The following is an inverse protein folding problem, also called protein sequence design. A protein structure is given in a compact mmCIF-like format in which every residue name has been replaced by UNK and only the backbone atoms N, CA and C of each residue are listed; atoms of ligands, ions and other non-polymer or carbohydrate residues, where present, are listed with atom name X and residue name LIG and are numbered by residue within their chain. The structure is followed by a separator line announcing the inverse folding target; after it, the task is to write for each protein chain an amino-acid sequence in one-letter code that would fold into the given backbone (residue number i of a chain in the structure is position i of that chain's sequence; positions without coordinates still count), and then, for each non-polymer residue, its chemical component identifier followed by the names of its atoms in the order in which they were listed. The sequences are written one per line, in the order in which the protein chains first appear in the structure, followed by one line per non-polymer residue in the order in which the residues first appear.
data_IF_472206419975
#
_entry.id   IF_472206419975
#
_cell.length_a   1.000
_cell.length_b   1.000
_cell.length_c   1.000
_cell.angle_alpha   90.00
_cell.angle_beta   90.00
_cell.angle_gamma   90.00
#
_symmetry.space_group_name_H-M   'P 1'
#
loop_
_entity.id
_entity.type
_entity.pdbx_description
1 polymer ?
#
# COMPACT_ATOMS: atom_id res chain seq x y z
N UNK A 1 -25.92 -13.55 -9.78
CA UNK A 1 -26.35 -11.98 -10.19
C UNK A 1 -25.67 -11.63 -9.01
N UNK A 2 -24.63 -11.83 -8.52
CA UNK A 2 -23.83 -11.27 -7.61
C UNK A 2 -22.44 -10.81 -7.95
N UNK A 3 -22.00 -11.15 -9.60
CA UNK A 3 -20.69 -10.21 -9.93
C UNK A 3 -20.66 -8.77 -9.66
N UNK A 4 -21.68 -8.09 -10.12
CA UNK A 4 -21.47 -6.32 -9.81
C UNK A 4 -20.99 -6.17 -8.17
N UNK A 5 -21.33 -6.73 -7.42
CA UNK A 5 -20.97 -7.08 -5.95
C UNK A 5 -19.61 -7.25 -5.58
N UNK A 6 -19.41 -8.50 -6.14
CA UNK A 6 -17.62 -8.99 -6.16
C UNK A 6 -16.63 -8.15 -7.30
N UNK A 7 -16.85 -7.20 -7.76
CA UNK A 7 -16.00 -6.15 -8.60
C UNK A 7 -16.33 -5.04 -7.78
N UNK A 8 -17.05 -4.76 -7.53
CA UNK A 8 -16.99 -3.48 -5.84
C UNK A 8 -16.27 -3.65 -5.44
N UNK A 9 -16.25 -4.99 -4.35
CA UNK A 9 -15.17 -4.71 -3.06
C UNK A 9 -13.59 -5.47 -4.15
N UNK A 10 -13.61 -5.91 -4.95
CA UNK A 10 -12.21 -6.10 -5.47
C UNK A 10 -11.71 -4.74 -5.76
N UNK A 11 -12.55 -4.22 -6.56
CA UNK A 11 -11.55 -2.41 -6.66
C UNK A 11 -11.27 -2.04 -5.33
N UNK A 12 -12.67 -1.94 -4.74
CA UNK A 12 -12.23 -1.21 -3.11
C UNK A 12 -10.66 -1.59 -2.44
N UNK A 13 -10.41 -3.15 -2.17
CA UNK A 13 -9.51 -3.61 -1.52
C UNK A 13 -8.02 -3.25 -2.52
N UNK A 14 -8.15 -3.31 -3.80
CA UNK A 14 -7.00 -3.45 -4.76
C UNK A 14 -7.12 -2.00 -4.75
N UNK A 15 -7.34 -0.70 -4.49
CA UNK A 15 -7.53 0.82 -4.47
C UNK A 15 -6.63 0.57 -2.61
N UNK A 16 -7.24 0.20 -1.92
CA UNK A 16 -7.08 -0.09 -0.16
C UNK A 16 -5.99 -0.56 0.08
N UNK A 17 -5.61 -1.58 -0.48
CA UNK A 17 -4.19 -2.31 -0.76
C UNK A 17 -3.25 -1.40 -1.34
N UNK A 18 -3.13 -0.64 -2.25
CA UNK A 18 -1.81 0.27 -2.95
C UNK A 18 -2.42 1.22 -1.97
N UNK A 19 -2.97 1.95 -1.59
CA UNK A 19 -3.17 3.04 -0.30
C UNK A 19 -2.33 3.40 0.87
N UNK A 20 -2.57 1.34 1.29
CA UNK A 20 -1.89 1.01 2.79
C UNK A 20 -0.50 0.76 2.34
N UNK A 21 -0.08 0.58 1.40
CA UNK A 21 1.22 0.15 0.74
C UNK A 21 2.23 1.75 1.32
N UNK A 22 1.44 2.72 -0.04
CA UNK A 22 2.17 3.95 0.48
C UNK A 22 2.34 4.12 1.95
N UNK A 23 1.22 3.91 2.79
CA UNK A 23 1.62 4.39 3.63
C UNK A 23 2.30 3.66 5.15
N UNK A 24 2.90 2.62 4.02
CA UNK A 24 3.80 2.24 5.35
C UNK A 24 4.80 2.20 4.17
N UNK A 25 5.82 3.20 5.39
CA UNK A 25 7.15 3.29 4.93
C UNK A 25 7.89 1.59 5.65
N UNK A 26 8.78 1.30 4.70
CA UNK A 26 9.48 -0.02 4.87
C UNK A 26 10.47 0.50 5.51
N UNK A 27 10.80 0.63 6.75
CA UNK A 27 11.85 0.52 8.13
C UNK A 27 13.06 -0.35 7.77
N UNK A 28 12.76 -1.14 7.12
CA UNK A 28 13.92 -2.24 6.67
C UNK A 28 13.47 -3.65 7.73
N UNK A 29 14.03 -4.65 7.36
CA UNK A 29 13.62 -5.95 7.59
C UNK A 29 14.35 -6.42 9.06
N UNK A 30 14.74 -5.31 9.63
CA UNK A 30 15.18 -5.54 11.51
C UNK A 30 13.86 -5.65 11.64
N UNK A 31 13.60 -6.84 13.31
CA UNK A 31 12.71 -7.19 14.03
C UNK A 31 12.03 -5.71 14.39
N UNK A 32 13.10 -5.06 15.30
CA UNK A 32 12.82 -3.72 15.28
C UNK A 32 12.08 -2.54 14.52
N UNK A 33 12.67 -2.47 13.25
CA UNK A 33 12.03 -1.95 12.02
C UNK A 33 10.55 -2.54 11.42
N UNK A 34 10.33 -4.10 11.58
CA UNK A 34 8.75 -4.58 11.95
C UNK A 34 8.30 -4.07 12.89
N UNK A 35 8.12 -3.78 14.18
CA UNK A 35 7.83 -3.67 15.34
C UNK A 35 7.58 -2.04 15.28
N UNK A 36 8.06 -1.47 14.25
CA UNK A 36 8.23 0.03 14.36
C UNK A 36 7.31 0.01 13.60
N UNK A 37 6.96 -0.52 12.00
CA UNK A 37 6.26 -0.47 11.08
C UNK A 37 4.98 -1.02 11.20
N UNK A 38 4.69 -2.05 12.32
CA UNK A 38 3.17 -2.64 12.77
C UNK A 38 2.56 -1.48 13.75
N UNK A 39 3.43 -0.65 14.62
CA UNK A 39 3.35 0.04 15.32
C UNK A 39 2.34 1.68 14.68
N UNK A 40 2.38 1.56 12.94
CA UNK A 40 2.16 1.77 12.41
C UNK A 40 1.10 1.85 11.71
N UNK A 41 -0.07 2.62 11.10
CA UNK A 41 -1.48 1.88 11.15
C UNK A 41 -1.67 1.18 9.42
N UNK A 42 -0.56 1.77 9.03
CA UNK A 42 -0.22 1.05 7.67
C UNK A 42 -0.32 -0.31 7.33
N UNK A 43 0.00 -1.52 8.49
CA UNK A 43 0.43 -2.25 7.99
C UNK A 43 -0.75 -3.39 8.50
N UNK A 44 -1.45 -2.55 9.52
CA UNK A 44 -2.66 -3.16 9.92
C UNK A 44 -3.53 -3.16 8.83
N UNK A 45 -3.34 -1.98 8.15
CA UNK A 45 -4.41 -1.61 6.73
C UNK A 45 -4.29 -3.09 5.72
N UNK A 46 -2.65 -2.80 5.21
CA UNK A 46 -2.28 -3.69 4.48
C UNK A 46 -2.55 -5.43 4.56
N UNK A 47 -2.60 -5.92 5.92
CA UNK A 47 -2.90 -7.24 6.91
C UNK A 47 -4.90 -7.24 6.50
N UNK A 48 -5.20 -6.39 6.95
CA UNK A 48 -7.11 -6.41 6.90
C UNK A 48 -7.41 -5.95 5.06
N UNK A 49 -6.51 -5.38 4.19
CA UNK A 49 -7.05 -5.39 2.67
C UNK A 49 -6.46 -6.93 2.47
N UNK A 50 -5.82 -7.35 2.66
CA UNK A 50 -5.14 -8.76 1.75
C UNK A 50 -6.17 -9.80 2.51
N UNK A 51 -6.61 -9.50 3.69
CA UNK A 51 -7.73 -10.91 3.91
C UNK A 51 -9.07 -10.64 3.37
N UNK A 52 -9.55 -9.21 3.42
CA UNK A 52 -10.51 -8.97 2.30
C UNK A 52 -10.17 -8.90 1.01
N UNK A 53 -9.22 -8.98 0.32
CA UNK A 53 -8.44 -9.82 -0.82
C UNK A 53 -9.18 -11.61 -1.39
N UNK A 54 -8.04 -11.90 -0.48
CA UNK A 54 -8.34 -13.38 -0.27
C UNK A 54 -9.82 -14.21 0.07
N UNK A 55 -10.40 -13.28 0.99
CA UNK A 55 -11.63 -13.48 1.10
C UNK A 55 -12.88 -13.39 0.01
N UNK A 56 -12.82 -12.27 -0.58
CA UNK A 56 -13.41 -11.88 -2.16
C UNK A 56 -13.18 -13.49 -2.99
N UNK A 57 -12.07 -13.97 -3.19
CA UNK A 57 -11.73 -14.49 -3.86
C UNK A 57 -12.12 -15.89 -3.42
N UNK A 58 -12.29 -16.24 -2.62
CA UNK A 58 -12.92 -17.16 -1.78
C UNK A 58 -14.60 -17.14 -1.78
N UNK A 59 -15.06 -16.27 -2.21
CA UNK A 59 -16.70 -16.13 -2.41
C UNK A 59 -16.98 -15.74 -3.63
N UNK A 60 -16.08 -15.45 -4.32
CA UNK A 60 -16.20 -15.80 -6.24
C UNK A 60 -16.39 -17.40 -6.62
N UNK A 61 -14.96 -18.28 -5.80
CA UNK A 61 -15.41 -19.24 -5.75
C UNK A 61 -16.76 -20.05 -5.69
N UNK A 62 -17.20 -19.55 -4.36
CA UNK A 62 -18.30 -19.98 -3.79
C UNK A 62 -19.78 -19.83 -5.01
N UNK A 63 -20.48 -18.79 -4.94
CA UNK A 63 -20.83 -18.17 -6.29
C UNK A 63 -20.89 -18.88 -7.43
N UNK A 64 -19.64 -19.18 -7.72
CA UNK A 64 -19.78 -20.09 -9.45
C UNK A 64 -20.03 -21.74 -8.83
N UNK A 65 -19.73 -22.03 -7.58
CA UNK A 65 -20.48 -23.76 -7.49
C UNK A 65 -22.14 -23.43 -7.00
N UNK A 66 -22.21 -22.11 -6.78
CA UNK A 66 -23.99 -22.29 -6.41
C UNK A 66 -24.31 -21.66 -7.54
N UNK A 67 -23.81 -21.31 -8.84
CA UNK A 67 -24.67 -20.85 -9.75
C UNK A 67 -25.59 -21.81 -10.45
N UNK A 68 -26.30 -21.56 -10.69
CA UNK A 68 -27.91 -22.04 -10.84
C UNK A 68 -27.35 -22.90 -12.90
N UNK A 69 -26.54 -22.08 -13.25
CA UNK A 69 -25.83 -22.75 -15.04
C UNK A 69 -24.88 -23.82 -14.46
N UNK A 70 -24.58 -24.38 -13.58
CA UNK A 70 -24.33 -25.64 -13.54
C UNK A 70 -25.40 -26.88 -13.18
N UNK A 71 -25.09 -27.42 -14.32
CA UNK A 71 -26.55 -28.92 -14.30
C UNK A 71 -26.92 -29.45 -12.99
N UNK A 72 -25.97 -29.63 -11.91
CA UNK A 72 -26.17 -29.66 -10.52
C UNK A 72 -25.31 -29.01 -9.66
N UNK A 73 -26.76 -27.74 -9.28
CA UNK A 73 -25.87 -26.96 -8.06
C UNK A 73 -25.52 -28.02 -7.16
N UNK A 74 -24.40 -27.71 -6.31
CA UNK A 74 -24.01 -28.27 -4.90
C UNK A 74 -24.15 -27.48 -4.06
N UNK A 75 -25.75 -27.29 -3.81
CA UNK A 75 -26.05 -27.23 -2.29
C UNK A 75 -26.07 -27.62 -1.07
N UNK A 76 -25.03 -27.31 -0.40
CA UNK A 76 -24.58 -28.35 0.66
C UNK A 76 -24.98 -27.12 2.12
N UNK A 77 -25.41 -27.38 2.66
CA UNK A 77 -25.31 -26.80 3.98
C UNK A 77 -24.20 -25.96 4.49
N UNK A 78 -23.52 -26.58 4.98
CA UNK A 78 -21.49 -26.24 4.93
C UNK A 78 -21.04 -24.98 4.01
N UNK A 79 -21.27 -25.20 2.47
CA UNK A 79 -20.96 -24.27 1.55
C UNK A 79 -22.03 -22.77 1.54
N UNK A 80 -23.07 -22.69 2.03
CA UNK A 80 -23.86 -21.54 2.16
C UNK A 80 -23.63 -20.75 3.42
N UNK A 81 -23.00 -21.72 4.42
CA UNK A 81 -22.17 -20.96 6.09
C UNK A 81 -20.89 -20.73 5.78
N UNK A 82 -20.17 -20.83 4.92
CA UNK A 82 -18.98 -20.79 4.93
C UNK A 82 -19.27 -19.09 4.12
N UNK A 83 -19.93 -19.31 2.79
CA UNK A 83 -20.09 -17.94 2.03
C UNK A 83 -20.90 -17.18 2.47
N UNK A 84 -21.57 -17.17 3.82
CA UNK A 84 -22.05 -16.23 4.12
C UNK A 84 -21.07 -15.68 5.26
N UNK A 85 -19.98 -16.48 5.82
CA UNK A 85 -19.17 -16.20 6.83
C UNK A 85 -18.15 -15.20 6.24
N UNK A 86 -17.45 -15.71 4.69
CA UNK A 86 -17.02 -14.76 3.78
C UNK A 86 -17.11 -13.39 3.84
N UNK A 87 -18.31 -13.60 3.15
CA UNK A 87 -19.59 -12.00 3.04
C UNK A 87 -19.52 -10.94 4.45
N UNK A 88 -19.70 -11.60 5.37
CA UNK A 88 -19.49 -10.79 6.45
C UNK A 88 -17.95 -10.41 7.14
N UNK A 89 -16.99 -11.19 7.03
CA UNK A 89 -16.05 -10.94 6.97
C UNK A 89 -15.36 -9.65 5.90
N UNK A 90 -15.65 -10.05 5.13
CA UNK A 90 -15.48 -8.86 3.96
C UNK A 90 -15.75 -7.45 4.12
N UNK A 91 -17.01 -7.40 4.53
CA UNK A 91 -17.47 -6.05 4.73
C UNK A 91 -17.24 -5.61 5.95
N UNK A 92 -17.02 -6.48 6.98
CA UNK A 92 -16.10 -6.17 8.17
C UNK A 92 -14.42 -5.29 7.78
N UNK A 93 -13.92 -6.20 7.16
CA UNK A 93 -12.47 -5.75 6.50
C UNK A 93 -12.77 -4.32 5.99
N UNK A 94 -13.16 -4.81 4.71
CA UNK A 94 -13.36 -3.57 4.12
C UNK A 94 -13.85 -2.09 5.20
N UNK A 95 -15.08 -1.96 5.91
CA UNK A 95 -15.46 -0.76 6.81
C UNK A 95 -14.11 -1.17 7.82
N UNK A 96 -13.40 -1.58 8.18
CA UNK A 96 -12.45 -1.85 9.32
C UNK A 96 -11.18 -0.94 8.71
N UNK A 97 -10.81 -0.96 7.59
CA UNK A 97 -9.91 -0.85 6.75
C UNK A 97 -10.06 0.53 6.20
N UNK A 98 -10.96 0.87 5.50
CA UNK A 98 -11.22 2.29 5.19
C UNK A 98 -11.20 3.46 6.70
N UNK A 99 -12.20 3.05 8.12
CA UNK A 99 -11.80 3.56 9.21
C UNK A 99 -10.52 3.77 9.30
N UNK A 100 -9.76 2.73 9.01
CA UNK A 100 -8.20 3.06 9.65
C UNK A 100 -7.44 4.06 8.50
N UNK A 101 -8.27 3.62 7.45
CA UNK A 101 -7.75 5.37 6.44
C UNK A 101 -7.96 6.53 6.64
N UNK A 102 -9.48 6.36 6.99
CA UNK A 102 -10.37 7.90 7.54
C UNK A 102 -8.95 8.40 8.50
N UNK A 103 -9.31 7.35 9.45
CA UNK A 103 -8.54 8.40 10.91
C UNK A 103 -7.11 8.54 10.99
N UNK A 104 -6.17 8.49 9.80
CA UNK A 104 -5.10 8.67 9.41
C UNK A 104 -4.75 8.59 7.76
N UNK A 105 -5.22 10.50 7.44
CA UNK A 105 -5.14 10.68 6.51
C UNK A 105 -3.77 11.47 6.07
N UNK A 106 -2.95 11.58 7.14
CA UNK A 106 -1.60 12.61 6.58
C UNK A 106 -0.17 11.71 6.73
N UNK A 107 -0.42 10.50 6.07
CA UNK A 107 1.00 9.44 6.19
C UNK A 107 1.61 9.34 5.19
N UNK A 108 1.91 10.12 4.21
CA UNK A 108 2.81 9.98 2.94
C UNK A 108 4.04 9.71 3.46
N UNK A 109 4.17 8.30 3.94
CA UNK A 109 5.58 7.80 4.35
C UNK A 109 6.51 7.89 3.30
N UNK A 110 5.94 6.99 2.46
CA UNK A 110 6.66 6.44 0.93
C UNK A 110 7.12 7.81 -0.07
N UNK A 111 6.43 8.72 -0.46
CA UNK A 111 6.81 10.08 -0.84
C UNK A 111 7.24 10.94 -0.12
N UNK A 112 7.44 11.25 1.23
CA UNK A 112 8.68 11.68 1.84
C UNK A 112 9.64 10.86 1.91
N UNK A 113 9.74 9.53 2.19
CA UNK A 113 11.40 9.12 1.38
C UNK A 113 11.81 9.41 0.47
N UNK A 114 11.04 9.00 -0.78
CA UNK A 114 11.34 9.41 -2.23
C UNK A 114 12.05 10.58 -2.43
N UNK A 115 10.79 11.59 -1.95
CA UNK A 115 12.08 13.33 -1.93
C UNK A 115 12.94 13.34 -1.29
N UNK A 116 13.31 12.75 -0.05
CA UNK A 116 14.40 12.73 0.45
C UNK A 116 15.64 12.19 -0.12
N UNK A 117 15.22 10.81 -0.76
CA UNK A 117 16.67 10.47 -1.48
C UNK A 117 16.52 10.74 -3.01
N UNK A 118 15.57 11.47 -3.23
CA UNK A 118 15.96 12.28 -4.87
C UNK A 118 16.69 13.23 -4.50
N UNK A 119 16.69 14.25 -3.24
CA UNK A 119 17.29 15.19 -2.91
C UNK A 119 18.79 15.54 -2.81
N UNK A 120 18.87 14.08 -1.62
CA UNK A 120 20.49 13.56 -1.76
C UNK A 120 21.39 13.37 -2.95
N UNK A 121 20.39 12.25 -3.99
CA UNK A 121 21.37 12.49 -4.89
C UNK A 121 21.54 13.43 -5.80
N UNK A 122 20.49 14.40 -6.23
CA UNK A 122 20.86 15.68 -6.25
C UNK A 122 22.03 16.24 -5.65
N UNK A 123 22.00 16.78 -4.51
CA UNK A 123 22.88 17.22 -4.10
C UNK A 123 24.17 16.89 -3.90
N UNK A 124 24.24 15.13 -3.68
CA UNK A 124 25.56 14.42 -4.38
C UNK A 124 26.16 14.62 -5.60
N UNK A 125 25.34 14.93 -6.67
CA UNK A 125 25.61 15.09 -8.33
C UNK A 125 26.03 16.23 -8.53
N UNK A 126 25.43 17.27 -7.39
CA UNK A 126 26.16 18.96 -7.62
C UNK A 126 27.73 19.00 -7.15
N UNK A 127 27.86 18.43 -5.80
CA UNK A 127 28.79 18.19 -5.18
C UNK A 127 30.54 17.29 -5.98
N UNK A 128 30.29 16.19 -6.49
CA UNK A 128 30.35 15.64 -7.55
C UNK A 128 31.24 16.64 -8.54
N UNK A 129 30.51 17.46 -9.20
CA UNK A 129 30.50 18.42 -10.25
C UNK A 129 31.26 19.67 -9.83
N UNK A 130 31.49 20.34 -8.49
CA UNK A 130 31.97 21.07 -8.16
C UNK A 130 33.25 20.18 -7.90
N UNK A 131 33.53 19.23 -7.61
CA UNK A 131 35.06 18.54 -7.10
C UNK A 131 35.80 18.49 -8.44
N UNK A 132 34.36 18.34 -9.59
CA UNK A 132 35.84 18.41 -10.81
C UNK A 132 36.45 19.77 -11.76
N UNK A 133 35.57 20.57 -10.83
CA UNK A 133 36.05 22.09 -11.39
C UNK A 133 37.49 22.10 -11.30
N UNK A 134 38.31 22.47 -12.25
CA UNK A 134 39.60 22.72 -12.64
C UNK A 134 40.19 23.75 -11.82
N UNK A 135 41.12 24.04 -11.06
CA UNK A 135 41.53 24.77 -10.16
C UNK A 135 41.63 25.99 -10.36
N UNK A 136 41.54 26.48 -11.90
CA UNK A 136 41.48 27.66 -12.13
C UNK A 136 40.20 28.39 -12.08
N UNK A 137 39.03 27.44 -12.49
CA UNK A 137 37.89 28.55 -12.18
C UNK A 137 37.11 27.73 -10.68
N UNK A 138 37.54 27.47 -10.01
CA UNK A 138 37.29 27.29 -8.52
C UNK A 138 37.25 28.70 -7.89
N UNK A 139 38.04 30.02 -8.07
CA UNK A 139 37.95 31.23 -7.80
C UNK A 139 36.98 32.20 -8.47
N UNK A 140 36.67 31.57 -9.66
CA UNK A 140 35.37 32.45 -10.42
C UNK A 140 33.78 31.53 -9.83
N UNK A 141 33.56 30.98 -9.43
CA UNK A 141 32.66 29.96 -9.04
C UNK A 141 32.78 29.92 -7.61
N UNK A 142 33.25 30.13 -6.41
CA UNK A 142 33.06 30.58 -5.44
C UNK A 142 33.05 32.03 -5.61
N UNK A 143 33.04 33.48 -6.43
CA UNK A 143 32.58 34.16 -6.54
C UNK A 143 31.03 34.36 -7.09
N UNK A 144 30.85 33.75 -7.68
CA UNK A 144 29.18 33.42 -8.42
C UNK A 144 28.50 32.64 -6.90
N UNK A 145 29.00 32.16 -6.16
CA UNK A 145 27.86 31.60 -5.13
C UNK A 145 27.98 31.95 -4.42
N UNK A 146 28.29 33.20 -4.19
CA UNK A 146 28.62 34.23 -2.93
C UNK A 146 29.30 33.41 -1.76
N UNK A 147 29.56 32.30 -1.81
CA UNK A 147 31.09 32.05 -0.84
C UNK A 147 32.28 33.09 0.07
N UNK A 148 32.12 33.85 -1.02
CA UNK A 148 33.14 35.05 0.05
C UNK A 148 32.41 35.28 1.22
N UNK A 149 32.78 35.59 2.59
CA UNK A 149 33.09 35.92 4.08
C UNK A 149 34.69 36.64 3.94
#
# INVERSE_FOLDING_TARGET
MSLPVHVVFLICFTIGCVAAIDRTGFYGWSMAGIKKTISHSGVIGIILWSIGLMTSAACIRFDEAIAPTVEAPVLTQELLVYWRICSVIRAVCASAAWLLLALRPDCNVLGDTIKKTAVAEMLQRNNDLLEEVPNEYKGQLARMLGLQQ
#
